data_IF_461788079424
#
_entry.id   IF_461788079424
#
_cell.length_a   1.000
_cell.length_b   1.000
_cell.length_c   1.000
_cell.angle_alpha   90.00
_cell.angle_beta   90.00
_cell.angle_gamma   90.00
#
_symmetry.space_group_name_H-M   'P 1'
#
loop_
_entity.id
_entity.type
_entity.pdbx_description
1 polymer ?
#
# COMPACT_ATOMS: atom_id res chain seq x y z
N UNK A 1 -7.28 11.34 -7.34
CA UNK A 1 -6.38 10.42 -7.57
C UNK A 1 -6.92 9.25 -7.06
N UNK A 2 -7.90 8.54 -7.88
CA UNK A 2 -8.55 7.31 -7.43
C UNK A 2 -7.54 6.28 -7.56
N UNK A 3 -7.49 5.62 -6.39
CA UNK A 3 -7.13 4.62 -5.75
C UNK A 3 -7.53 3.54 -6.62
N UNK A 4 -6.25 3.44 -7.83
CA UNK A 4 -6.20 2.84 -9.07
C UNK A 4 -5.25 1.16 -8.53
N UNK A 5 -4.84 0.95 -7.49
CA UNK A 5 -4.51 -0.54 -6.89
C UNK A 5 -5.50 -1.36 -7.20
N UNK A 6 -5.80 -2.31 -8.09
CA UNK A 6 -6.46 -3.00 -8.64
C UNK A 6 -6.75 -4.37 -7.92
N UNK A 7 -6.59 -4.29 -6.49
CA UNK A 7 -6.62 -5.29 -5.51
C UNK A 7 -8.03 -4.55 -4.66
N UNK A 8 -9.20 -5.06 -5.04
CA UNK A 8 -10.17 -4.52 -4.28
C UNK A 8 -10.08 -5.37 -2.79
N UNK A 9 -10.62 -6.75 -3.34
CA UNK A 9 -10.77 -7.76 -1.90
C UNK A 9 -9.43 -8.13 -1.50
N UNK A 10 -9.67 -8.16 -0.01
CA UNK A 10 -8.86 -9.36 0.73
C UNK A 10 -8.34 -10.77 -0.09
N UNK A 11 -9.20 -11.52 -0.38
CA UNK A 11 -9.38 -12.43 -1.41
C UNK A 11 -8.18 -12.42 -2.17
N UNK A 12 -8.13 -10.99 -3.19
CA UNK A 12 -7.17 -11.22 -4.03
C UNK A 12 -5.83 -11.48 -3.60
N UNK A 13 -5.39 -10.96 -2.48
CA UNK A 13 -4.50 -11.38 -1.88
C UNK A 13 -3.87 -12.64 -1.11
N UNK A 14 -3.01 -13.64 -1.93
CA UNK A 14 -2.57 -14.74 -1.41
C UNK A 14 -0.45 -14.45 -0.77
N UNK A 15 -1.09 -14.41 0.69
CA UNK A 15 0.33 -14.08 1.69
C UNK A 15 1.16 -15.57 1.06
N UNK A 16 0.60 -16.26 1.32
CA UNK A 16 1.14 -18.29 1.03
C UNK A 16 1.84 -18.10 -0.05
N UNK A 17 0.88 -17.97 -1.04
CA UNK A 17 1.46 -17.94 -2.80
C UNK A 17 2.70 -16.81 -3.15
N UNK A 18 2.68 -15.84 -1.88
CA UNK A 18 3.40 -14.32 -2.88
C UNK A 18 2.59 -13.83 -3.71
N UNK A 19 1.26 -13.86 -3.78
CA UNK A 19 0.57 -13.53 -4.89
C UNK A 19 -0.35 -12.59 -5.40
N UNK A 20 -0.87 -10.96 -5.78
CA UNK A 20 -2.01 -10.40 -5.80
C UNK A 20 -2.52 -10.36 -7.48
N UNK A 21 -3.83 -10.75 -7.12
CA UNK A 21 -4.22 -11.02 -8.24
C UNK A 21 -4.74 -10.32 -8.65
N UNK A 22 -5.03 -8.93 -9.88
CA UNK A 22 -5.93 -8.13 -10.15
C UNK A 22 -6.96 -8.45 -11.22
N UNK A 23 -7.91 -8.29 -11.02
CA UNK A 23 -9.04 -9.05 -11.91
C UNK A 23 -10.09 -7.98 -12.66
N UNK A 24 -9.24 -6.55 -12.05
CA UNK A 24 -9.40 -5.69 -13.07
C UNK A 24 -8.91 -5.00 -14.38
N UNK A 25 -9.07 -5.56 -15.80
CA UNK A 25 -9.56 -4.18 -16.84
C UNK A 25 -10.53 -4.12 -17.70
N UNK A 26 -10.81 -3.72 -18.42
CA UNK A 26 -12.37 -3.22 -19.40
C UNK A 26 -12.56 -4.41 -20.17
N UNK A 27 -11.17 -5.49 -20.06
CA UNK A 27 -11.43 -6.81 -20.93
C UNK A 27 -10.71 -8.02 -20.54
N UNK A 28 -10.82 -8.96 -20.96
CA UNK A 28 -10.43 -10.05 -20.22
C UNK A 28 -9.43 -10.85 -20.52
N UNK A 29 -8.88 -9.65 -20.89
CA UNK A 29 -7.25 -9.62 -21.25
C UNK A 29 -6.67 -8.62 -20.20
N UNK A 30 -7.49 -8.32 -18.87
CA UNK A 30 -6.85 -8.02 -18.06
C UNK A 30 -6.19 -8.38 -17.17
N UNK A 31 -6.72 -9.32 -16.44
CA UNK A 31 -6.12 -10.31 -15.22
C UNK A 31 -4.75 -10.53 -15.76
N UNK A 32 -3.93 -10.15 -14.20
CA UNK A 32 -2.71 -10.38 -14.03
C UNK A 32 -2.42 -10.94 -12.29
N UNK A 33 -1.49 -11.58 -12.76
CA UNK A 33 -0.73 -12.26 -11.49
C UNK A 33 0.50 -11.24 -11.54
N UNK A 34 0.52 -10.82 -9.80
CA UNK A 34 1.80 -9.94 -9.81
C UNK A 34 2.13 -10.83 -8.16
N UNK A 35 4.04 -11.30 -8.72
CA UNK A 35 4.14 -11.73 -7.36
C UNK A 35 4.49 -10.83 -6.40
N UNK A 36 4.47 -11.00 -5.18
CA UNK A 36 5.13 -10.33 -3.79
C UNK A 36 6.28 -10.39 -3.45
N UNK A 37 6.72 -9.22 -3.36
CA UNK A 37 7.99 -9.05 -2.44
C UNK A 37 7.88 -9.66 -1.16
N UNK A 38 8.90 -10.32 -0.29
CA UNK A 38 9.02 -10.34 1.34
C UNK A 38 8.08 -9.26 2.12
N UNK A 39 9.26 -8.38 1.83
CA UNK A 39 8.50 -6.66 1.85
C UNK A 39 7.27 -6.10 2.01
N UNK A 40 6.67 -6.58 0.67
CA UNK A 40 5.42 -6.46 0.63
C UNK A 40 4.31 -7.36 1.36
N UNK A 41 4.42 -8.40 1.74
CA UNK A 41 4.01 -9.69 2.00
C UNK A 41 3.88 -9.36 3.63
N UNK A 42 5.49 -8.74 4.45
CA UNK A 42 4.93 -8.59 5.62
C UNK A 42 4.40 -7.34 5.67
N UNK A 43 4.41 -6.25 5.30
CA UNK A 43 3.54 -5.30 4.55
C UNK A 43 2.16 -5.08 5.14
N UNK A 44 1.51 -6.04 4.50
CA UNK A 44 -0.04 -6.73 4.22
C UNK A 44 -0.11 -7.37 5.04
N UNK A 45 0.64 -8.19 5.65
CA UNK A 45 0.27 -9.06 7.27
C UNK A 45 0.18 -8.29 8.09
N UNK A 46 1.09 -7.10 9.03
CA UNK A 46 0.93 -5.55 9.09
C UNK A 46 -0.49 -5.20 9.31
N UNK A 47 -0.81 -4.81 8.04
CA UNK A 47 -2.24 -3.84 7.64
C UNK A 47 -3.32 -4.70 7.72
N UNK A 48 -3.28 -6.05 7.84
CA UNK A 48 -4.73 -7.33 8.23
C UNK A 48 -4.65 -7.20 9.63
N UNK A 49 -3.84 -7.30 10.09
CA UNK A 49 -3.44 -7.93 12.03
C UNK A 49 -3.91 -5.93 12.37
N UNK A 50 -3.42 -4.60 11.62
CA UNK A 50 -3.91 -3.63 12.08
C UNK A 50 -5.57 -3.55 12.05
N UNK A 51 -6.03 -3.94 10.58
CA UNK A 51 -7.34 -4.18 10.34
C UNK A 51 -8.25 -4.88 11.43
N UNK A 52 -7.33 -5.71 12.07
CA UNK A 52 -8.26 -7.16 12.87
C UNK A 52 -8.54 -5.98 14.28
N UNK A 53 -7.80 -5.53 15.06
CA UNK A 53 -8.13 -4.13 15.84
C UNK A 53 -8.86 -3.87 15.89
N UNK A 54 -9.73 -3.35 14.41
CA UNK A 54 -11.00 -2.38 14.37
C UNK A 54 -12.19 -3.06 14.62
N UNK A 55 -11.97 -4.82 13.93
CA UNK A 55 -12.95 -5.53 14.28
C UNK A 55 -12.66 -7.07 13.02
N UNK A 56 -13.63 -8.17 12.45
CA UNK A 56 -13.10 -9.27 11.95
C UNK A 56 -13.12 -8.65 10.16
N UNK A 57 -11.94 -9.43 9.68
CA UNK A 57 -11.59 -8.99 8.30
C UNK A 57 -12.15 -10.47 7.45
N UNK A 58 -12.95 -10.19 6.69
CA UNK A 58 -13.59 -11.20 5.80
C UNK A 58 -12.81 -10.96 4.63
N UNK A 59 -12.97 -11.97 4.18
CA UNK A 59 -12.50 -12.38 2.15
C UNK A 59 -12.81 -10.92 1.41
N UNK A 60 -13.92 -11.05 1.43
CA UNK A 60 -14.82 -9.80 0.94
C UNK A 60 -14.52 -8.53 1.27
N UNK A 61 -13.87 -8.46 2.22
CA UNK A 61 -13.62 -6.38 2.52
C UNK A 61 -12.05 -5.91 1.85
N UNK A 62 -12.19 -4.88 1.99
CA UNK A 62 -11.68 -4.61 0.94
C UNK A 62 -10.04 -4.06 2.12
N UNK A 63 -8.81 -4.53 0.64
CA UNK A 63 -7.67 -4.40 1.10
C UNK A 63 -7.34 -3.21 1.82
N UNK A 64 -7.60 -2.30 1.30
CA UNK A 64 -7.33 -0.58 1.66
C UNK A 64 -8.86 -0.29 2.26
N UNK A 65 -9.47 -0.73 3.28
CA UNK A 65 -10.81 0.24 4.13
C UNK A 65 -10.66 0.94 4.53
N UNK A 66 -11.86 1.53 4.02
CA UNK A 66 -11.86 3.18 4.36
C UNK A 66 -12.32 3.77 5.75
N UNK A 67 -11.46 4.48 7.15
CA UNK A 67 -12.28 5.12 7.76
C UNK A 67 -13.59 6.11 7.58
N UNK A 68 -14.21 5.88 7.91
CA UNK A 68 -15.76 6.46 7.50
C UNK A 68 -15.26 8.23 8.78
N UNK A 69 -15.50 9.39 7.87
CA UNK A 69 -14.78 10.57 8.51
C UNK A 69 -16.32 10.96 8.73
N UNK A 70 -16.67 11.81 9.77
CA UNK A 70 -17.52 12.46 9.94
C UNK A 70 -16.99 13.92 10.21
N UNK A 71 -17.62 14.65 9.15
CA UNK A 71 -17.57 16.23 9.28
C UNK A 71 -18.30 16.87 9.94
N UNK A 72 -18.48 17.81 10.72
CA UNK A 72 -18.94 18.44 11.57
C UNK A 72 -19.43 19.82 10.24
N UNK A 73 -20.54 20.33 10.45
CA UNK A 73 -20.51 21.51 9.21
C UNK A 73 -20.73 22.95 10.85
N UNK A 74 -20.56 24.25 9.85
CA UNK A 74 -21.25 25.27 10.60
C UNK A 74 -21.99 25.58 9.26
N UNK A 75 -23.19 26.05 9.58
CA UNK A 75 -23.76 26.38 7.78
C UNK A 75 -22.72 25.93 6.71
N UNK A 76 -22.52 26.33 5.56
CA UNK A 76 -21.15 25.73 4.59
C UNK A 76 -20.02 25.43 4.56
N UNK A 77 -20.10 25.73 5.81
CA UNK A 77 -18.23 25.37 6.23
C UNK A 77 -18.16 24.21 7.16
N UNK A 78 -16.87 23.11 6.92
CA UNK A 78 -16.73 22.08 7.29
C UNK A 78 -15.55 23.00 8.60
N UNK A 79 -16.02 22.52 9.81
CA UNK A 79 -15.17 23.44 10.94
C UNK A 79 -14.51 22.24 11.50
N UNK A 80 -15.08 20.93 11.78
CA UNK A 80 -14.10 19.71 12.35
C UNK A 80 -14.68 18.67 11.47
N UNK A 81 -13.64 18.10 11.47
CA UNK A 81 -13.22 16.35 11.20
C UNK A 81 -13.11 15.19 12.29
N UNK A 82 -13.86 14.43 12.31
CA UNK A 82 -13.51 13.36 13.13
C UNK A 82 -13.48 11.97 12.56
N UNK A 83 -12.77 10.77 12.94
CA UNK A 83 -12.67 9.23 12.26
C UNK A 83 -13.77 8.92 13.08
N UNK A 84 -15.12 8.27 12.94
CA UNK A 84 -16.05 7.67 13.60
C UNK A 84 -16.23 6.29 13.94
N UNK A 85 -15.54 5.37 12.42
CA UNK A 85 -15.40 3.90 12.51
C UNK A 85 -14.34 3.93 11.38
N UNK A 86 -14.36 2.23 11.61
CA UNK A 86 -13.61 1.39 10.42
C UNK A 86 -14.73 0.96 9.75
N UNK A 87 -14.63 0.91 8.44
CA UNK A 87 -15.64 0.21 7.36
C UNK A 87 -14.77 -0.60 5.95
N UNK A 88 -14.98 -1.70 6.59
CA UNK A 88 -14.09 -2.76 5.82
C UNK A 88 -14.75 -2.78 4.70
N UNK A 89 -16.21 -2.74 4.47
CA UNK A 89 -16.65 -2.73 2.79
C UNK A 89 -16.65 -1.85 2.14
N UNK A 90 -16.00 -0.73 2.74
CA UNK A 90 -15.95 0.57 1.30
C UNK A 90 -14.39 0.76 1.37
N UNK A 91 -13.71 0.76 -0.04
CA UNK A 91 -12.77 1.03 -0.62
C UNK A 91 -12.19 2.76 0.01
N UNK A 92 -10.66 2.65 0.73
CA UNK A 92 -10.35 3.91 0.78
C UNK A 92 -10.77 5.17 -1.02
N UNK A 93 -11.57 5.71 -0.94
CA UNK A 93 -11.41 6.92 -2.10
C UNK A 93 -10.07 7.73 -2.51
N UNK A 94 -9.28 7.84 -1.55
CA UNK A 94 -8.14 8.61 -1.93
C UNK A 94 -7.21 8.69 -0.85
N UNK A 95 -5.50 8.42 -1.22
CA UNK A 95 -4.59 8.95 -0.45
C UNK A 95 -3.75 9.82 -0.68
N UNK A 96 -4.32 11.03 -1.42
CA UNK A 96 -3.24 12.09 -1.83
C UNK A 96 -2.91 13.07 -0.94
N UNK A 97 -3.82 13.05 0.35
CA UNK A 97 -3.65 13.50 1.19
C UNK A 97 -2.67 13.11 2.10
N UNK A 98 -2.48 11.48 2.96
CA UNK A 98 -1.84 10.83 3.27
C UNK A 98 -0.21 10.75 2.57
N UNK A 99 -0.21 10.79 1.56
CA UNK A 99 0.71 10.87 0.63
C UNK A 99 1.73 12.28 0.58
N UNK A 100 1.23 13.34 0.58
CA UNK A 100 1.15 14.72 0.09
C UNK A 100 2.06 14.84 1.63
N UNK A 101 1.21 14.31 2.65
CA UNK A 101 2.51 14.34 4.27
C UNK A 101 3.35 13.47 4.23
N UNK A 102 3.50 11.84 3.84
CA UNK A 102 4.25 11.80 3.78
C UNK A 102 5.71 12.36 3.19
N UNK A 103 5.48 12.34 1.83
CA UNK A 103 6.74 12.98 1.03
C UNK A 103 6.80 14.35 1.75
N UNK A 104 6.67 15.01 2.36
CA UNK A 104 6.40 16.33 2.62
C UNK A 104 7.71 15.75 4.32
N UNK A 105 7.28 14.90 4.62
CA UNK A 105 7.90 14.66 6.56
C UNK A 105 9.27 13.50 5.78
N UNK A 106 9.46 13.17 4.70
CA UNK A 106 10.42 12.79 4.04
C UNK A 106 10.98 13.83 3.14
N UNK A 107 10.83 14.43 2.87
CA UNK A 107 12.05 15.73 2.17
C UNK A 107 12.01 16.03 0.70
N UNK A 108 10.65 15.33 0.14
CA UNK A 108 10.38 14.64 -1.50
C UNK A 108 9.25 15.69 -1.41
N UNK A 109 9.27 17.15 -1.57
CA UNK A 109 8.38 17.97 -2.13
C UNK A 109 8.05 17.69 -3.45
N UNK A 110 6.68 17.36 -4.25
CA UNK A 110 6.84 17.41 -5.54
C UNK A 110 6.39 15.30 -6.29
N UNK A 111 7.17 14.48 -5.71
CA UNK A 111 6.87 13.14 -5.58
C UNK A 111 5.41 12.40 -5.97
N UNK A 112 5.24 12.36 -7.02
CA UNK A 112 3.74 11.35 -6.99
C UNK A 112 3.96 10.29 -7.02
N UNK A 113 2.63 9.80 -6.80
CA UNK A 113 2.68 8.52 -6.97
C UNK A 113 3.04 7.73 -7.83
N UNK A 114 2.43 8.44 -9.28
CA UNK A 114 2.67 7.48 -10.39
C UNK A 114 4.12 7.15 -10.60
N UNK A 115 5.05 7.91 -9.56
CA UNK A 115 6.64 8.43 -9.90
C UNK A 115 7.23 6.72 -9.55
N UNK A 116 6.40 6.17 -8.88
CA UNK A 116 6.82 5.17 -7.69
C UNK A 116 6.93 3.66 -9.15
N UNK A 117 5.66 3.72 -10.12
CA UNK A 117 5.80 2.74 -11.06
C UNK A 117 6.91 2.72 -12.24
N UNK A 118 7.30 4.69 -12.34
CA UNK A 118 8.11 4.52 -13.33
C UNK A 118 9.60 4.03 -12.83
N UNK A 119 9.80 4.60 -11.63
CA UNK A 119 11.26 4.18 -10.97
C UNK A 119 10.95 2.55 -10.92
N UNK A 120 9.61 2.32 -10.41
CA UNK A 120 9.85 0.38 -10.51
C UNK A 120 9.66 0.14 -11.65
N UNK A 121 10.09 0.19 -12.81
CA UNK A 121 9.61 -0.14 -14.41
C UNK A 121 11.26 0.17 -14.84
N UNK A 122 11.63 1.12 -14.26
CA UNK A 122 13.37 1.49 -14.46
C UNK A 122 14.54 0.45 -13.92
N UNK A 123 14.12 0.58 -12.71
CA UNK A 123 14.62 -0.41 -11.92
C UNK A 123 15.02 -2.17 -12.45
N UNK A 124 13.54 -2.31 -12.84
CA UNK A 124 13.20 -3.82 -13.31
C UNK A 124 14.30 -3.88 -14.53
N UNK A 125 14.25 -2.25 -15.64
CA UNK A 125 15.18 -2.85 -16.73
C UNK A 125 16.61 -2.57 -16.59
N UNK A 126 17.19 -2.06 -15.93
CA UNK A 126 18.21 -1.71 -15.08
C UNK A 126 18.71 -2.53 -14.49
N UNK A 127 17.92 -3.79 -13.94
CA UNK A 127 18.20 -5.39 -13.14
C UNK A 127 18.19 -6.08 -14.77
N UNK A 128 17.89 -5.96 -15.50
CA UNK A 128 17.98 -6.44 -16.72
C UNK A 128 16.81 -7.40 -16.83
N UNK A 129 16.06 -6.84 -16.36
CA UNK A 129 14.28 -8.06 -15.97
C UNK A 129 13.68 -7.39 -17.03
N UNK A 130 13.62 -6.37 -17.38
CA UNK A 130 12.75 -6.25 -19.17
C UNK A 130 12.90 -6.88 -20.05
N UNK A 131 12.83 -8.04 -19.40
CA UNK A 131 12.85 -9.36 -20.65
C UNK A 131 12.65 -8.82 -22.04
N UNK A 132 13.35 -9.17 -23.33
CA UNK A 132 13.05 -9.49 -24.84
C UNK A 132 11.53 -10.63 -24.38
N UNK A 133 10.78 -10.27 -25.00
CA UNK A 133 9.69 -10.73 -25.33
C UNK A 133 9.31 -12.10 -24.17
N UNK A 134 8.59 -11.69 -23.04
CA UNK A 134 7.62 -13.00 -22.80
C UNK A 134 7.80 -14.26 -23.04
N UNK A 135 8.79 -15.25 -23.20
CA UNK A 135 9.07 -16.91 -23.26
C UNK A 135 9.38 -17.35 -22.08
N UNK A 136 7.77 -18.11 -21.66
CA UNK A 136 7.85 -18.85 -20.69
C UNK A 136 8.06 -19.53 -19.32
N UNK A 137 8.72 -18.16 -18.90
CA UNK A 137 9.42 -18.67 -17.74
C UNK A 137 8.97 -17.49 -16.54
N UNK A 138 7.21 -17.88 -16.35
CA UNK A 138 6.55 -17.06 -16.42
C UNK A 138 6.36 -16.03 -14.86
N UNK A 139 6.98 -16.94 -13.65
CA UNK A 139 6.23 -16.07 -12.54
C UNK A 139 7.82 -16.39 -11.55
N UNK A 140 8.57 -17.21 -11.41
CA UNK A 140 9.90 -17.35 -10.87
C UNK A 140 11.17 -16.48 -11.04
N UNK A 141 11.22 -15.97 -12.23
CA UNK A 141 11.73 -15.03 -13.17
C UNK A 141 11.41 -13.66 -12.56
N UNK A 142 10.02 -13.40 -12.40
CA UNK A 142 9.46 -12.20 -12.01
C UNK A 142 9.68 -12.31 -10.22
N UNK A 143 9.71 -13.31 -9.56
CA UNK A 143 9.67 -13.17 -7.91
C UNK A 143 11.34 -13.09 -7.82
N UNK A 144 12.59 -13.59 -8.96
CA UNK A 144 13.52 -13.26 -8.70
C UNK A 144 13.94 -11.96 -8.76
N UNK A 145 13.64 -11.46 -9.32
CA UNK A 145 13.68 -10.20 -10.23
C UNK A 145 12.81 -9.14 -9.23
N UNK A 146 11.81 -9.12 -8.63
CA UNK A 146 11.21 -8.15 -7.63
C UNK A 146 11.61 -8.33 -6.33
N UNK A 147 12.28 -9.79 -5.74
CA UNK A 147 13.11 -9.67 -4.51
C UNK A 147 14.66 -9.16 -4.98
N UNK A 148 15.20 -9.00 -5.93
CA UNK A 148 16.71 -8.19 -6.44
C UNK A 148 16.02 -7.28 -6.17
N UNK A 149 14.99 -6.46 -6.50
CA UNK A 149 14.75 -4.92 -6.27
C UNK A 149 14.59 -4.38 -4.86
N UNK A 150 13.62 -5.44 -3.95
CA UNK A 150 13.83 -5.03 -2.85
C UNK A 150 14.77 -5.12 -1.84
N UNK A 151 15.76 -6.42 -2.45
CA UNK A 151 17.18 -6.23 -1.96
C UNK A 151 18.03 -4.78 -2.01
N UNK A 152 18.12 -4.43 -3.38
CA UNK A 152 18.57 -3.50 -3.71
C UNK A 152 17.98 -2.05 -3.34
N UNK A 153 16.62 -2.18 -2.95
CA UNK A 153 16.48 -0.69 -2.82
C UNK A 153 16.34 -0.87 -0.96
N UNK A 154 16.80 -2.24 -0.26
CA UNK A 154 16.93 -2.22 1.23
C UNK A 154 18.52 -1.68 1.60
N UNK A 155 19.67 -2.09 0.66
CA UNK A 155 21.11 -1.78 0.59
C UNK A 155 21.00 -0.39 0.49
N UNK A 156 20.45 0.08 -0.66
CA UNK A 156 20.05 1.63 -0.72
C UNK A 156 19.49 2.58 0.20
N UNK A 157 19.16 1.74 1.36
CA UNK A 157 18.10 2.61 2.15
C UNK A 157 19.03 3.41 3.61
N UNK A 158 18.79 4.24 3.68
CA UNK A 158 19.12 5.53 4.57
C UNK A 158 18.97 5.06 5.80
N UNK A 159 19.81 4.99 6.37
CA UNK A 159 20.19 4.82 8.18
C UNK A 159 19.22 5.67 9.06
N UNK A 160 17.86 5.48 9.24
CA UNK A 160 17.22 6.36 10.29
C UNK A 160 17.26 6.18 11.53
N UNK A 161 18.38 6.49 12.31
CA UNK A 161 18.58 6.47 13.40
C UNK A 161 17.55 7.25 13.92
N UNK A 162 16.81 6.42 14.33
CA UNK A 162 15.55 7.05 15.94
C UNK A 162 16.45 7.27 16.85
N UNK A 163 16.55 8.87 17.25
CA UNK A 163 15.47 9.93 18.29
C UNK A 163 14.34 9.31 18.69
N UNK A 164 13.75 8.38 19.54
CA UNK A 164 12.98 8.13 20.46
C UNK A 164 12.88 8.36 21.88
N UNK A 165 12.49 9.68 21.69
CA UNK A 165 12.30 10.49 23.05
C UNK A 165 11.17 9.92 23.66
N UNK A 166 11.73 8.97 24.81
CA UNK A 166 10.24 8.69 25.30
C UNK A 166 9.93 10.02 26.60
N UNK A 167 8.15 10.26 25.90
CA UNK A 167 7.47 10.70 26.65
C UNK A 167 6.66 10.61 28.11
N UNK A 168 7.01 10.68 28.81
CA UNK A 168 6.65 10.21 30.48
C UNK A 168 4.84 10.00 30.09
N UNK A 169 4.10 8.75 31.22
CA UNK A 169 3.13 8.74 31.16
C UNK A 169 3.05 9.74 31.97
N UNK A 170 1.68 9.95 31.33
CA UNK A 170 0.55 10.77 32.32
C UNK A 170 -0.70 10.04 32.80
N UNK A 171 -0.50 9.85 33.99
CA UNK A 171 -1.21 9.35 34.76
C UNK A 171 -2.12 10.47 34.83
N UNK A 172 -3.46 10.11 34.36
CA UNK A 172 -4.92 10.74 34.92
C UNK A 172 -5.60 10.81 36.06
N UNK A 173 -5.40 11.17 37.18
CA UNK A 173 -6.25 10.71 38.57
C UNK A 173 -8.00 10.59 38.71
N UNK A 174 -8.86 9.52 39.40
CA UNK A 174 -10.15 9.39 39.76
C UNK A 174 -11.18 9.02 38.39
#
# INVERSE_FOLDING_TARGET
>A
MQCALGCRNVSDVDLFAKTLTIRKSKTAAGERIVPLTDVTVSVLARLRRSAEAFGPVEPVHDVFAAFVPKFTFSGKRVIDYNVTGFDPTRHLNSWRSAWRTLTKKARLPGFRFHDLRHCAITQLAENGALLERYSHERMEAKRTAMEALAVSTKAAGYDTNHDTNARPVSTRPV
#
